data_IF_026767716167
#
_entry.id   IF_026767716167
#
_cell.length_a   1.000
_cell.length_b   1.000
_cell.length_c   1.000
_cell.angle_alpha   90.00
_cell.angle_beta   90.00
_cell.angle_gamma   90.00
#
_symmetry.space_group_name_H-M   'P 1'
#
loop_
_entity.id
_entity.type
_entity.pdbx_description
1 polymer ?
#
# COMPACT_ATOMS: atom_id res chain seq x y z
N UNK A 1 7.59 1.85 -14.33
CA UNK A 1 8.58 1.48 -12.89
C UNK A 1 9.67 1.26 -13.72
N UNK A 2 11.68 1.69 -13.09
CA UNK A 2 12.64 0.98 -13.77
C UNK A 2 13.18 0.05 -13.11
N UNK A 3 14.15 -0.78 -13.55
CA UNK A 3 14.42 -1.81 -12.96
C UNK A 3 15.43 -1.26 -11.71
N UNK A 4 16.00 -0.48 -10.94
CA UNK A 4 16.37 -0.13 -10.45
C UNK A 4 15.32 0.34 -8.97
N UNK A 5 14.08 1.08 -9.60
CA UNK A 5 13.48 1.36 -8.49
C UNK A 5 12.78 0.19 -7.88
N UNK A 6 12.61 -1.46 -8.55
CA UNK A 6 11.97 -2.66 -8.23
C UNK A 6 13.10 -3.16 -7.37
N UNK A 7 14.72 -3.07 -7.44
CA UNK A 7 15.52 -3.91 -6.50
C UNK A 7 15.61 -2.91 -5.46
N UNK A 8 15.59 -1.52 -5.48
CA UNK A 8 15.33 -0.62 -4.01
C UNK A 8 13.85 -1.00 -3.55
N UNK A 9 13.02 -0.84 -3.83
CA UNK A 9 11.51 -1.50 -3.35
C UNK A 9 11.55 -2.68 -2.67
N UNK A 10 12.76 -4.01 -3.51
CA UNK A 10 12.65 -5.36 -2.51
C UNK A 10 13.66 -5.21 -1.24
N UNK A 11 14.52 -4.23 -1.97
CA UNK A 11 15.81 -4.03 -0.66
C UNK A 11 14.85 -3.63 0.43
N UNK A 12 13.95 -2.46 0.51
CA UNK A 12 13.65 -1.82 1.37
C UNK A 12 12.64 -2.93 1.65
N UNK A 13 11.71 -3.82 1.24
CA UNK A 13 10.79 -4.50 1.70
C UNK A 13 11.96 -5.82 3.10
N UNK A 14 12.84 -6.26 2.63
CA UNK A 14 13.49 -6.93 3.51
C UNK A 14 13.92 -6.15 4.59
N UNK A 15 14.26 -5.32 4.73
CA UNK A 15 14.70 -4.37 6.15
C UNK A 15 13.84 -3.53 6.75
N UNK A 16 12.73 -3.47 5.90
CA UNK A 16 11.66 -2.47 6.76
C UNK A 16 11.69 -2.86 7.90
N UNK A 17 11.32 -1.75 8.81
CA UNK A 17 11.38 -1.35 10.22
C UNK A 17 10.23 0.04 10.58
N UNK A 18 9.67 -0.39 11.42
CA UNK A 18 8.96 0.56 11.95
C UNK A 18 9.74 1.06 13.21
N UNK A 19 9.89 2.18 13.61
CA UNK A 19 10.49 2.97 15.32
C UNK A 19 9.20 2.75 16.13
N UNK A 20 9.03 2.93 17.29
CA UNK A 20 8.18 2.97 18.04
C UNK A 20 7.80 4.62 18.42
N UNK A 21 8.87 5.66 17.77
CA UNK A 21 8.49 7.13 18.04
C UNK A 21 7.67 7.31 16.74
N UNK A 22 7.98 6.55 15.27
CA UNK A 22 7.04 6.69 14.02
C UNK A 22 5.52 6.39 14.61
N UNK A 23 5.30 4.95 15.24
CA UNK A 23 3.81 4.49 15.58
C UNK A 23 3.45 5.50 16.74
N UNK A 24 3.93 5.94 17.65
CA UNK A 24 3.52 6.78 18.95
C UNK A 24 3.42 8.42 17.65
N UNK A 25 3.94 8.57 17.24
CA UNK A 25 3.43 9.57 16.07
C UNK A 25 2.28 9.75 15.48
N UNK A 26 1.81 8.42 14.78
CA UNK A 26 0.65 7.79 14.36
C UNK A 26 -0.84 7.99 15.16
N UNK A 27 -0.19 7.45 16.74
CA UNK A 27 -1.44 7.38 17.67
C UNK A 27 -2.03 9.31 17.79
N UNK A 28 -0.89 10.01 17.69
CA UNK A 28 -1.45 11.03 17.72
C UNK A 28 -2.41 11.53 17.23
N UNK A 29 -2.84 10.90 15.95
CA UNK A 29 -3.38 11.14 15.20
C UNK A 29 -4.56 10.03 14.49
N UNK A 30 -4.16 9.49 14.28
CA UNK A 30 -5.12 8.10 13.84
C UNK A 30 -6.03 8.05 14.85
N UNK A 31 -7.39 7.57 14.49
CA UNK A 31 -8.22 6.92 15.25
C UNK A 31 -8.11 5.13 15.99
N UNK A 32 -8.60 4.82 16.88
CA UNK A 32 -7.97 3.58 17.54
C UNK A 32 -7.97 2.13 16.31
N UNK A 33 -9.72 2.55 15.78
CA UNK A 33 -9.12 1.36 14.82
C UNK A 33 -8.26 1.49 13.13
N UNK A 34 -8.19 2.61 13.09
CA UNK A 34 -7.00 3.24 11.80
C UNK A 34 -5.69 2.55 12.70
N UNK A 35 -5.46 3.01 13.69
CA UNK A 35 -4.07 2.28 14.05
C UNK A 35 -4.13 0.89 13.94
N UNK A 36 -4.96 0.22 14.53
CA UNK A 36 -4.88 -1.24 14.58
C UNK A 36 -5.22 -1.99 13.69
N UNK A 37 -5.24 -1.34 12.17
CA UNK A 37 -5.85 -1.34 10.77
C UNK A 37 -4.33 -1.36 10.53
N UNK A 38 -3.63 -0.08 10.31
CA UNK A 38 -2.06 -0.22 10.29
C UNK A 38 -1.61 -1.05 10.76
N UNK A 39 -1.17 -1.48 12.19
CA UNK A 39 -0.40 -2.47 13.01
C UNK A 39 -0.53 -3.69 12.63
N UNK A 40 -2.10 -4.11 11.92
CA UNK A 40 -2.40 -5.57 11.14
C UNK A 40 -1.09 -5.53 9.80
N UNK A 41 -0.54 -4.55 9.13
CA UNK A 41 -0.20 -4.54 8.41
C UNK A 41 1.32 -5.64 8.45
N UNK A 42 1.71 -5.85 7.15
CA UNK A 42 3.25 -6.51 7.00
C UNK A 42 4.10 -5.45 7.25
N UNK A 43 5.10 -5.33 8.05
CA UNK A 43 5.97 -4.65 8.14
C UNK A 43 6.81 -3.64 7.19
N UNK A 44 6.73 -3.99 6.09
CA UNK A 44 7.39 -3.24 4.67
C UNK A 44 5.94 -2.56 4.21
N UNK A 45 4.94 -3.14 4.44
CA UNK A 45 3.73 -2.22 3.77
C UNK A 45 3.66 -0.65 4.62
N UNK A 46 3.75 -1.33 6.38
CA UNK A 46 3.84 -0.33 7.07
C UNK A 46 4.63 0.79 7.21
N UNK A 47 5.93 0.43 6.61
CA UNK A 47 7.29 1.04 6.46
C UNK A 47 6.96 1.97 4.80
N UNK A 48 6.37 1.06 3.94
CA UNK A 48 5.62 2.33 2.76
C UNK A 48 4.76 3.15 2.52
N UNK A 49 3.72 2.64 3.56
CA UNK A 49 2.77 3.74 3.59
C UNK A 49 3.04 5.18 5.03
N UNK A 50 4.37 4.52 5.27
CA UNK A 50 4.99 5.73 6.19
C UNK A 50 5.72 6.88 5.05
N UNK A 51 6.41 6.25 4.28
CA UNK A 51 7.34 7.10 3.27
C UNK A 51 6.63 7.66 2.41
N UNK A 52 4.87 6.92 1.87
CA UNK A 52 4.17 7.74 1.40
C UNK A 52 3.87 9.09 1.82
N UNK A 53 3.48 8.89 3.21
CA UNK A 53 2.82 10.13 4.35
C UNK A 53 4.19 11.11 4.19
N UNK A 54 5.39 10.45 4.39
CA UNK A 54 6.33 11.55 4.65
C UNK A 54 6.57 12.34 3.23
N UNK A 55 6.38 11.31 1.90
CA UNK A 55 6.59 12.24 0.50
C UNK A 55 5.65 13.19 0.37
N UNK A 56 4.21 12.78 0.59
CA UNK A 56 3.11 13.70 1.06
C UNK A 56 2.81 14.85 1.96
N UNK A 57 3.76 14.89 2.66
CA UNK A 57 4.03 15.92 3.62
C UNK A 57 5.35 16.89 2.97
N UNK A 58 5.71 16.11 2.49
CA UNK A 58 7.06 17.00 1.63
C UNK A 58 6.94 17.26 0.27
N UNK A 59 5.34 17.35 -0.32
CA UNK A 59 4.87 17.79 -1.48
C UNK A 59 4.05 18.89 -0.48
N UNK A 60 3.91 19.30 0.80
CA UNK A 60 3.39 20.42 1.32
C UNK A 60 1.52 20.27 1.82
N UNK A 61 1.42 18.90 1.54
CA UNK A 61 -0.14 18.85 1.81
C UNK A 61 -0.31 18.37 3.34
N UNK A 62 -1.27 18.88 3.65
CA UNK A 62 -1.85 18.94 4.88
C UNK A 62 -3.04 18.06 5.15
N UNK A 63 -3.40 17.65 3.95
CA UNK A 63 -4.94 16.77 3.80
C UNK A 63 -4.76 15.52 4.55
N UNK A 64 -5.48 15.57 5.31
CA UNK A 64 -5.97 14.21 6.05
C UNK A 64 -6.40 13.00 5.95
N UNK A 65 -7.16 13.37 4.93
CA UNK A 65 -8.37 12.39 4.38
C UNK A 65 -7.30 11.96 3.09
N UNK A 66 -6.18 12.47 2.48
CA UNK A 66 -4.95 11.87 1.64
C UNK A 66 -3.86 11.39 2.12
N UNK A 67 -3.28 11.74 3.47
CA UNK A 67 -2.20 11.32 4.48
C UNK A 67 -3.13 9.92 4.99
N UNK A 68 -4.48 9.69 5.38
CA UNK A 68 -4.49 8.53 5.75
C UNK A 68 -5.11 7.41 4.65
N UNK A 69 -4.97 7.82 2.98
CA UNK A 69 -5.30 6.96 2.04
C UNK A 69 -3.68 7.11 1.93
N UNK A 70 -2.74 7.55 1.71
CA UNK A 70 -1.58 7.34 1.34
C UNK A 70 -0.96 5.73 2.52
N UNK A 71 -1.18 6.16 3.83
CA UNK A 71 -0.62 5.69 4.90
C UNK A 71 -1.71 4.25 4.80
N UNK A 72 -2.54 3.80 4.22
CA UNK A 72 -3.93 2.58 4.39
C UNK A 72 -4.22 2.50 3.06
N UNK A 73 -3.12 2.60 2.00
CA UNK A 73 -3.42 1.76 0.75
C UNK A 73 -3.33 0.71 0.32
N UNK A 74 -2.19 0.10 1.01
CA UNK A 74 -2.15 -1.54 0.68
C UNK A 74 -2.63 -2.02 2.28
N UNK A 75 -2.90 -2.07 3.52
CA UNK A 75 -3.69 -2.80 4.56
C UNK A 75 -3.93 -4.19 4.06
N UNK A 76 -4.76 -4.13 2.81
CA UNK A 76 -5.94 -5.81 2.95
C UNK A 76 -4.38 -6.82 1.94
N UNK A 77 -2.90 -5.90 1.98
CA UNK A 77 -2.26 -6.91 1.49
C UNK A 77 -2.14 -8.30 1.98
N UNK A 78 -2.30 -7.49 3.43
CA UNK A 78 -2.24 -8.78 4.63
C UNK A 78 -0.64 -9.04 5.10
N UNK A 79 -0.54 -9.63 6.41
CA UNK A 79 0.29 -9.27 7.47
C UNK A 79 1.30 -10.84 6.56
N UNK A 80 0.37 -11.77 6.27
CA UNK A 80 0.89 -13.04 5.62
C UNK A 80 1.72 -12.79 4.13
N UNK A 81 1.31 -12.26 3.76
CA UNK A 81 1.77 -12.11 2.56
C UNK A 81 3.05 -12.33 1.90
N UNK A 82 3.81 -13.44 1.37
CA UNK A 82 4.98 -13.69 1.41
C UNK A 82 5.54 -12.80 -0.16
N UNK A 83 7.12 -12.84 0.14
CA UNK A 83 7.87 -12.06 -0.80
C UNK A 83 7.62 -12.76 -2.27
N UNK A 84 7.60 -14.49 -2.66
CA UNK A 84 7.68 -14.39 -3.65
C UNK A 84 6.67 -14.18 -4.59
N UNK A 85 5.04 -13.95 -4.05
CA UNK A 85 4.08 -13.92 -4.64
C UNK A 85 3.91 -12.71 -5.32
N UNK A 86 4.71 -11.52 -4.67
CA UNK A 86 4.61 -10.08 -4.65
C UNK A 86 5.91 -9.81 -6.27
N UNK A 87 6.78 -11.00 -5.72
CA UNK A 87 8.07 -11.04 -7.15
C UNK A 87 7.09 -11.48 -8.33
N UNK A 88 6.44 -12.65 -7.87
CA UNK A 88 5.69 -13.06 -9.35
C UNK A 88 4.91 -12.02 -9.96
N UNK A 89 3.96 -11.13 -9.21
CA UNK A 89 3.17 -10.39 -9.70
C UNK A 89 4.05 -8.88 -10.61
N UNK A 90 4.80 -8.41 -9.52
CA UNK A 90 5.87 -7.28 -10.57
C UNK A 90 6.53 -8.17 -11.62
N UNK A 91 6.59 -9.26 -11.86
CA UNK A 91 6.99 -9.71 -13.00
C UNK A 91 5.79 -9.65 -14.18
N UNK A 92 4.91 -10.13 -13.67
CA UNK A 92 3.62 -10.28 -14.44
C UNK A 92 3.28 -8.81 -15.04
N UNK A 93 3.59 -7.97 -14.31
CA UNK A 93 3.17 -6.50 -14.70
C UNK A 93 4.50 -6.52 -15.55
N UNK A 94 5.63 -6.37 -15.34
CA UNK A 94 6.66 -5.77 -16.28
C UNK A 94 6.85 -6.64 -17.53
N UNK A 95 6.90 -8.30 -17.77
CA UNK A 95 6.72 -9.22 -19.10
C UNK A 95 5.41 -10.02 -18.95
N UNK A 96 4.39 -9.43 -18.56
CA UNK A 96 2.87 -9.79 -19.48
C UNK A 96 2.33 -11.05 -17.91
N UNK A 97 0.48 -11.16 -18.46
CA UNK A 97 0.14 -11.99 -17.23
C UNK A 97 0.37 -13.37 -17.54
N UNK A 98 0.68 -13.93 -18.65
CA UNK A 98 1.75 -15.05 -18.38
C UNK A 98 2.12 -15.56 -17.52
N UNK A 99 2.78 -14.94 -16.40
CA UNK A 99 4.00 -15.13 -15.27
C UNK A 99 3.10 -14.94 -14.66
N UNK A 100 1.94 -14.61 -14.56
CA UNK A 100 0.81 -14.80 -12.98
C UNK A 100 -0.04 -15.97 -12.89
N UNK A 101 -0.36 -15.95 -14.49
CA UNK A 101 -0.74 -17.75 -14.52
C UNK A 101 0.01 -18.63 -14.43
N UNK A 102 0.88 -18.97 -14.38
CA UNK A 102 1.97 -19.55 -14.39
C UNK A 102 2.37 -20.14 -12.90
N UNK A 103 2.45 -18.78 -12.21
CA UNK A 103 2.47 -18.57 -10.78
C UNK A 103 1.32 -18.64 -9.98
N UNK A 104 0.08 -19.19 -10.23
CA UNK A 104 -0.93 -19.24 -9.56
C UNK A 104 -0.81 -20.80 -9.35
N UNK A 105 -0.11 -21.84 -10.20
CA UNK A 105 -0.36 -23.30 -10.05
C UNK A 105 0.70 -23.57 -8.65
N UNK A 106 1.64 -22.76 -8.54
CA UNK A 106 2.34 -23.12 -7.22
C UNK A 106 1.78 -23.15 -5.94
N UNK A 107 1.56 -24.04 -4.70
CA UNK A 107 0.81 -23.71 -3.60
C UNK A 107 1.07 -22.46 -2.87
N UNK A 108 -0.04 -22.14 -2.29
CA UNK A 108 -0.60 -20.90 -1.71
C UNK A 108 -0.68 -19.68 -3.01
N UNK A 109 0.12 -19.97 -3.97
CA UNK A 109 -0.10 -18.31 -4.65
C UNK A 109 -1.12 -17.72 -5.32
N UNK A 110 -2.67 -19.06 -5.82
CA UNK A 110 -3.49 -18.79 -6.14
C UNK A 110 -4.14 -17.21 -5.47
N UNK A 111 -4.83 -17.99 -3.78
CA UNK A 111 -5.03 -17.05 -3.49
C UNK A 111 -4.57 -15.29 -2.38
N UNK A 112 -2.72 -15.56 -2.86
CA UNK A 112 -1.99 -14.42 -2.51
C UNK A 112 -1.95 -13.49 -3.84
N UNK A 113 -2.02 -13.87 -5.00
CA UNK A 113 -2.20 -12.77 -6.45
C UNK A 113 -3.52 -12.45 -6.41
N UNK A 114 -4.44 -13.52 -6.16
CA UNK A 114 -6.30 -12.91 -6.26
C UNK A 114 -6.09 -11.64 -5.17
N UNK A 115 -5.77 -11.86 -3.94
CA UNK A 115 -5.15 -10.71 -3.04
C UNK A 115 -4.22 -9.01 -2.99
N UNK A 116 -3.30 -9.49 -4.17
CA UNK A 116 -2.83 -8.84 -5.31
C UNK A 116 -3.37 -7.93 -6.20
N UNK A 117 -4.37 -8.69 -6.82
CA UNK A 117 -5.48 -7.89 -7.79
C UNK A 117 -5.81 -7.17 -7.03
N UNK A 118 -6.83 -7.54 -6.45
CA UNK A 118 -8.19 -7.03 -5.39
C UNK A 118 -7.58 -6.00 -4.34
N UNK A 119 -6.50 -5.71 -3.58
CA UNK A 119 -6.09 -5.76 -2.89
C UNK A 119 -6.60 -3.65 -2.68
N UNK A 120 -6.78 -2.87 -3.84
CA UNK A 120 -7.34 -1.56 -3.65
C UNK A 120 -8.79 -1.77 -3.47
N UNK A 121 -9.32 -2.54 -3.98
CA UNK A 121 -10.91 -2.63 -3.32
C UNK A 121 -10.98 -3.10 -1.92
N UNK A 122 -10.57 -4.08 -1.78
CA UNK A 122 -10.07 -4.59 -0.52
C UNK A 122 -9.66 -3.75 0.59
N UNK A 123 -8.52 -2.76 0.57
CA UNK A 123 -8.04 -1.78 1.59
C UNK A 123 -9.14 -0.53 1.41
N UNK A 124 -9.78 -0.17 0.58
CA UNK A 124 -10.77 0.97 0.67
C UNK A 124 -12.29 0.21 1.50
N UNK A 125 -12.22 -0.94 1.50
CA UNK A 125 -13.46 -0.99 2.10
C UNK A 125 -12.98 -1.29 3.91
N UNK A 126 -11.62 -1.76 4.38
CA UNK A 126 -11.02 -1.91 5.46
C UNK A 126 -10.83 -0.84 6.04
N UNK A 127 -10.73 0.35 5.20
CA UNK A 127 -10.35 1.86 5.65
C UNK A 127 -11.52 1.83 5.93
N UNK A 128 -12.82 2.16 5.45
CA UNK A 128 -14.19 2.22 5.38
C UNK A 128 -14.56 1.90 7.00
N UNK A 129 -14.63 0.22 6.74
CA UNK A 129 -14.78 -0.38 8.11
C UNK A 129 -14.22 0.02 9.67
N UNK A 130 -12.81 1.00 9.11
CA UNK A 130 -11.97 1.16 10.51
C UNK A 130 -12.01 3.13 10.44
N UNK A 131 -13.61 3.01 10.20
CA UNK A 131 -13.77 4.84 10.18
C UNK A 131 -12.98 6.08 9.35
N UNK A 132 -12.78 5.41 8.82
CA UNK A 132 -11.96 6.86 7.45
C UNK A 132 -12.99 7.18 6.45
N UNK A 133 -13.19 8.37 6.06
CA UNK A 133 -14.05 8.68 5.52
C UNK A 133 -14.30 7.98 3.74
N UNK A 134 -15.32 8.51 3.49
CA UNK A 134 -15.88 7.91 1.89
C UNK A 134 -14.56 8.46 1.22
N UNK A 135 -14.60 9.37 0.62
CA UNK A 135 -13.24 10.24 -0.17
C UNK A 135 -11.72 9.66 -0.12
N UNK A 136 -11.51 9.08 1.57
CA UNK A 136 -10.43 8.40 1.52
C UNK A 136 -10.53 7.03 1.25
N UNK A 137 -11.31 6.53 1.21
CA UNK A 137 -11.48 4.79 0.55
C UNK A 137 -11.46 5.17 -0.89
N UNK A 138 -12.48 6.30 -1.36
CA UNK A 138 -12.41 6.58 -2.82
C UNK A 138 -10.94 6.62 -3.52
N UNK A 139 -9.88 7.68 -2.89
CA UNK A 139 -8.24 8.17 -3.05
C UNK A 139 -7.62 6.37 -2.87
N UNK A 140 -7.93 5.50 -2.09
CA UNK A 140 -7.71 3.98 -2.15
C UNK A 140 -7.96 2.96 -3.38
N UNK A 141 -9.11 3.19 -3.50
CA UNK A 141 -9.78 2.34 -4.37
C UNK A 141 -9.24 2.58 -5.40
N UNK A 142 -8.94 3.65 -6.12
CA UNK A 142 -8.52 4.52 -7.40
C UNK A 142 -7.33 4.81 -7.62
N UNK A 143 -6.26 4.47 -6.50
CA UNK A 143 -4.69 4.70 -6.69
C UNK A 143 -4.20 4.45 -7.79
N UNK A 144 -4.33 3.97 -8.58
CA UNK A 144 -3.67 3.22 -9.85
C UNK A 144 -4.12 3.93 -10.90
N UNK A 145 -5.34 4.80 -10.74
CA UNK A 145 -6.32 5.20 -11.94
C UNK A 145 -7.27 6.54 -11.52
N UNK A 146 -6.67 7.34 -10.81
CA UNK A 146 -6.80 8.32 -9.96
C UNK A 146 -8.29 9.02 -10.50
N UNK A 147 -9.31 9.65 -10.00
CA UNK A 147 -10.56 9.77 -10.39
C UNK A 147 -10.59 11.30 -9.59
N UNK A 148 -10.12 11.69 -8.31
CA UNK A 148 -10.03 12.62 -7.91
C UNK A 148 -8.68 13.16 -8.97
N UNK A 149 -8.61 14.50 -9.21
CA UNK A 149 -7.27 15.09 -10.09
C UNK A 149 -6.31 15.08 -9.49
N UNK A 150 -6.56 16.12 -8.51
CA UNK A 150 -4.95 16.36 -7.58
C UNK A 150 -4.74 15.51 -6.64
N UNK A 151 -5.93 15.72 -5.59
CA UNK A 151 -5.25 14.45 -4.57
C UNK A 151 -4.75 12.97 -5.26
N UNK A 152 -5.75 12.53 -5.61
CA UNK A 152 -5.27 11.15 -6.13
C UNK A 152 -3.92 11.19 -7.41
N UNK A 153 -3.74 11.71 -7.93
CA UNK A 153 -2.80 12.38 -9.01
C UNK A 153 -1.44 12.17 -7.73
N UNK A 154 -1.24 12.96 -6.51
CA UNK A 154 -0.33 13.07 -5.65
C UNK A 154 -0.05 11.66 -5.13
N UNK A 155 -1.17 11.51 -4.59
CA UNK A 155 -1.43 9.77 -3.92
C UNK A 155 -0.44 8.90 -4.83
N UNK A 156 -0.80 8.93 -6.42
CA UNK A 156 -0.10 7.50 -7.22
C UNK A 156 1.24 8.70 -7.32
N UNK A 157 1.88 9.85 -7.49
CA UNK A 157 3.26 9.60 -7.86
C UNK A 157 3.36 9.87 -6.03
N UNK A 158 3.24 9.44 -5.12
CA UNK A 158 3.87 9.53 -3.69
C UNK A 158 4.41 8.03 -3.81
N UNK A 159 3.16 7.22 -4.03
CA UNK A 159 3.32 5.72 -3.81
C UNK A 159 4.56 5.07 -4.92
N UNK A 160 4.45 5.97 -6.52
CA UNK A 160 5.57 5.64 -7.53
C UNK A 160 6.78 5.61 -6.74
N UNK A 161 7.40 6.71 -6.26
CA UNK A 161 8.58 7.08 -6.16
C UNK A 161 9.07 6.29 -5.11
N UNK A 162 8.32 5.74 -4.04
CA UNK A 162 8.69 4.98 -3.20
C UNK A 162 8.30 3.97 -2.84
#
# INVERSE_FOLDING_TARGET
>A
MSWSSRVRQFRTHLTARVGSDERLALAGWLQPKQLALFDGMHVADRRHGLDVVAALRAGGTSDVELLLAGLLHDCAKGPTLGVWPRVAWSLGEAGGPWIVTIARWLPGFGAALDRLRDHAELSAEAALAAGCSVRTAELIRHQSEPREPLAGELLRLADEAN
#
